data_IF_815648638315
#
_entry.id   IF_815648638315
#
_cell.length_a   1.000
_cell.length_b   1.000
_cell.length_c   1.000
_cell.angle_alpha   90.00
_cell.angle_beta   90.00
_cell.angle_gamma   90.00
#
_symmetry.space_group_name_H-M   'P 1'
#
loop_
_entity.id
_entity.type
_entity.pdbx_description
1 polymer ?
#
# COMPACT_ATOMS: atom_id res chain seq x y z
N UNK A 1 -7.27 3.97 -5.36
CA UNK A 1 -6.66 5.23 -6.66
C UNK A 1 -6.70 5.01 -7.77
N UNK A 2 -6.42 3.61 -8.06
CA UNK A 2 -6.87 3.28 -9.97
C UNK A 2 -8.04 3.31 -10.25
N UNK A 3 -9.14 3.05 -9.22
CA UNK A 3 -10.58 2.91 -9.23
C UNK A 3 -11.40 3.96 -10.11
N UNK A 4 -10.66 5.66 -9.92
CA UNK A 4 -11.06 6.67 -9.96
C UNK A 4 -11.05 6.98 -11.56
N UNK A 5 -11.71 7.05 -12.41
CA UNK A 5 -12.56 6.84 -13.55
C UNK A 5 -11.89 8.08 -14.05
N UNK A 6 -11.87 9.62 -13.52
CA UNK A 6 -12.01 10.70 -13.94
C UNK A 6 -10.53 11.40 -13.53
N UNK A 7 -9.59 9.87 -13.10
CA UNK A 7 -7.95 10.61 -13.31
C UNK A 7 -7.37 9.24 -13.43
N UNK A 8 -6.20 9.84 -14.64
CA UNK A 8 -5.43 8.66 -15.31
C UNK A 8 -4.15 8.50 -14.44
N UNK A 9 -4.12 7.53 -13.98
CA UNK A 9 -3.08 6.89 -13.32
C UNK A 9 -2.10 6.67 -14.65
N UNK A 10 -0.59 7.04 -14.10
CA UNK A 10 0.37 5.98 -14.92
C UNK A 10 1.91 5.53 -13.84
N UNK A 11 1.60 4.25 -13.49
CA UNK A 11 2.94 3.35 -12.77
C UNK A 11 3.70 3.29 -13.54
N UNK A 12 5.10 3.22 -12.62
CA UNK A 12 6.04 2.81 -13.03
C UNK A 12 6.22 1.74 -13.04
N UNK A 13 6.50 0.92 -14.30
CA UNK A 13 6.17 -0.31 -14.61
C UNK A 13 7.87 -1.33 -13.94
N UNK A 14 7.25 -2.19 -12.99
CA UNK A 14 8.33 -3.47 -12.61
C UNK A 14 8.99 -4.14 -13.84
N UNK A 15 8.32 -3.95 -15.24
CA UNK A 15 9.03 -4.96 -15.97
C UNK A 15 9.99 -4.32 -16.60
N UNK A 16 10.26 -2.43 -16.42
CA UNK A 16 11.54 -2.39 -16.85
C UNK A 16 12.45 -1.94 -15.99
N UNK A 17 11.90 -1.13 -14.56
CA UNK A 17 12.24 -0.40 -13.14
C UNK A 17 12.71 -1.59 -12.68
N UNK A 18 13.46 -1.94 -11.60
CA UNK A 18 13.91 -2.10 -9.97
C UNK A 18 13.16 -1.72 -9.12
N UNK A 19 12.09 -2.75 -8.49
CA UNK A 19 12.01 -2.55 -7.15
C UNK A 19 12.23 -1.55 -6.00
N UNK A 20 11.62 -0.82 -5.94
CA UNK A 20 12.54 0.24 -4.76
C UNK A 20 12.48 -0.49 -3.16
N UNK A 21 11.37 -0.84 -2.81
CA UNK A 21 11.41 -1.91 -0.97
C UNK A 21 10.20 -1.95 -1.39
N UNK A 22 9.70 -2.14 0.42
CA UNK A 22 8.21 -2.27 0.85
C UNK A 22 7.71 -1.69 1.64
N UNK A 23 6.58 -0.97 1.38
CA UNK A 23 5.72 -0.50 2.81
C UNK A 23 5.87 -1.10 3.85
N UNK A 24 5.96 -0.36 5.43
CA UNK A 24 5.67 -1.29 6.50
C UNK A 24 4.42 -0.96 6.66
N UNK A 25 3.86 -2.66 6.67
CA UNK A 25 2.51 -2.94 6.96
C UNK A 25 2.15 -2.94 8.46
N UNK A 26 1.45 -2.21 8.28
CA UNK A 26 0.18 -2.05 10.22
C UNK A 26 -1.01 -2.70 10.30
N UNK A 27 -0.98 -3.71 10.93
CA UNK A 27 -1.64 -4.52 11.23
C UNK A 27 -2.94 -4.22 12.24
N UNK A 28 -4.26 -4.44 11.71
CA UNK A 28 -5.09 -4.00 11.95
C UNK A 28 -6.29 -4.91 12.22
N UNK A 29 -7.28 -4.74 12.94
CA UNK A 29 -8.36 -5.72 13.89
C UNK A 29 -9.65 -5.53 12.84
N UNK A 30 -9.81 -6.53 12.16
CA UNK A 30 -10.64 -6.70 11.10
C UNK A 30 -12.26 -6.00 12.02
N UNK A 31 -13.07 -4.93 11.50
CA UNK A 31 -14.07 -4.31 12.05
C UNK A 31 -15.28 -5.72 11.88
N UNK A 32 -15.95 -5.74 13.04
CA UNK A 32 -17.67 -6.97 12.48
C UNK A 32 -18.76 -6.52 11.68
N UNK A 33 -18.85 -5.33 11.76
CA UNK A 33 -20.05 -4.53 11.25
C UNK A 33 -19.51 -4.17 9.47
N UNK A 34 -17.96 -4.27 9.40
CA UNK A 34 -17.78 -4.02 7.83
C UNK A 34 -16.62 -4.58 7.19
N UNK A 35 -16.99 -5.58 6.26
CA UNK A 35 -15.75 -6.26 5.87
C UNK A 35 -15.07 -5.79 5.06
N UNK A 36 -15.02 -4.55 4.51
CA UNK A 36 -14.20 -3.86 3.89
C UNK A 36 -13.26 -3.00 5.05
N UNK A 37 -13.35 -2.89 6.14
CA UNK A 37 -12.77 -1.88 7.24
C UNK A 37 -12.08 -2.73 8.12
N UNK A 38 -10.78 -1.72 8.92
CA UNK A 38 -10.31 -2.25 10.17
C UNK A 38 -10.47 -1.42 10.35
N UNK A 39 -10.17 -2.14 12.36
CA UNK A 39 -10.26 -0.99 13.50
C UNK A 39 -9.14 -0.70 13.81
N UNK A 40 -8.62 -0.56 15.27
CA UNK A 40 -7.44 -0.48 16.19
C UNK A 40 -5.87 -1.40 15.07
N UNK A 41 -4.97 -0.81 15.67
CA UNK A 41 -3.79 -1.73 15.62
C UNK A 41 -3.87 -3.35 16.33
N UNK A 42 -3.37 -4.28 15.81
CA UNK A 42 -3.53 -5.21 16.11
C UNK A 42 -2.36 -6.35 15.52
N UNK A 43 -1.58 -6.63 15.90
CA UNK A 43 0.03 -7.55 16.38
C UNK A 43 -0.36 -8.47 17.06
N UNK A 44 -1.11 -9.56 16.50
CA UNK A 44 -1.00 -10.88 17.63
C UNK A 44 0.15 -11.30 17.45
N UNK A 45 0.85 -12.37 18.54
CA UNK A 45 1.42 -13.45 18.54
C UNK A 45 1.12 -14.87 17.84
N UNK A 46 2.13 -15.46 17.30
CA UNK A 46 1.71 -16.63 16.45
C UNK A 46 2.22 -17.94 17.15
N UNK A 47 1.89 -18.81 16.96
CA UNK A 47 2.25 -20.27 18.01
C UNK A 47 3.60 -20.48 17.51
N UNK A 48 3.88 -20.49 16.11
CA UNK A 48 5.33 -20.53 15.48
C UNK A 48 5.18 -19.62 14.13
N UNK A 49 6.31 -19.68 13.82
CA UNK A 49 6.61 -19.52 12.30
C UNK A 49 7.64 -20.38 11.79
N UNK A 50 7.32 -21.23 10.38
CA UNK A 50 8.76 -21.75 10.04
C UNK A 50 8.10 -21.72 8.32
N UNK A 51 8.56 -22.85 7.11
CA UNK A 51 8.55 -23.13 6.06
C UNK A 51 8.57 -24.60 5.95
N UNK A 52 8.21 -25.51 5.19
CA UNK A 52 8.39 -26.76 4.84
C UNK A 52 8.76 -26.43 3.22
N UNK A 53 9.91 -27.41 3.44
CA UNK A 53 11.32 -27.38 2.29
C UNK A 53 11.16 -28.95 2.15
N UNK A 54 10.81 -29.53 1.09
CA UNK A 54 10.23 -30.84 0.52
C UNK A 54 10.25 -31.84 1.86
N UNK A 55 10.30 -32.88 2.51
CA UNK A 55 9.67 -33.43 3.57
C UNK A 55 10.16 -32.96 5.00
N UNK A 56 10.59 -31.58 4.96
CA UNK A 56 11.10 -31.39 6.24
C UNK A 56 10.32 -30.05 6.32
N UNK A 57 10.02 -29.58 7.83
CA UNK A 57 9.79 -28.43 8.46
C UNK A 57 10.53 -28.04 9.32
N UNK A 58 10.93 -26.29 8.60
CA UNK A 58 12.26 -25.53 9.13
C UNK A 58 11.45 -24.39 9.88
N UNK A 59 11.79 -24.68 11.28
CA UNK A 59 11.16 -23.67 11.98
C UNK A 59 12.10 -22.66 12.10
N UNK A 60 11.61 -21.61 12.47
CA UNK A 60 12.61 -20.05 12.64
C UNK A 60 11.89 -19.45 13.88
N UNK A 61 10.95 -19.14 14.10
CA UNK A 61 10.95 -18.50 15.52
C UNK A 61 9.66 -19.01 16.47
N UNK A 62 9.81 -19.31 17.64
CA UNK A 62 8.53 -19.47 18.77
C UNK A 62 8.12 -18.21 19.28
N UNK A 63 6.21 -18.24 19.31
CA UNK A 63 5.64 -17.15 19.97
C UNK A 63 6.20 -15.76 19.30
N UNK A 64 6.28 -16.07 17.73
CA UNK A 64 6.70 -14.57 17.37
C UNK A 64 5.38 -13.30 17.08
N UNK A 65 5.85 -12.35 16.94
CA UNK A 65 4.60 -11.47 16.61
C UNK A 65 4.63 -11.40 15.20
N UNK A 66 3.11 -11.19 14.53
CA UNK A 66 2.90 -11.42 13.17
C UNK A 66 3.74 -10.12 12.40
N UNK A 67 3.80 -9.10 12.56
CA UNK A 67 4.94 -7.83 12.32
C UNK A 67 6.47 -8.44 11.88
N UNK A 68 6.74 -9.01 12.95
CA UNK A 68 8.19 -9.96 13.28
C UNK A 68 8.46 -10.87 11.78
N UNK A 69 7.22 -11.75 12.05
CA UNK A 69 7.47 -12.75 10.54
C UNK A 69 7.17 -12.15 9.27
N UNK A 70 6.23 -11.31 9.08
CA UNK A 70 6.61 -10.31 7.64
C UNK A 70 7.67 -9.99 7.86
N UNK A 71 8.29 -9.19 8.42
CA UNK A 71 9.54 -8.67 8.50
C UNK A 71 10.09 -9.70 7.89
N UNK A 72 10.50 -10.33 8.31
CA UNK A 72 11.46 -11.90 7.89
C UNK A 72 11.05 -12.14 6.52
N UNK A 73 10.37 -12.57 6.31
CA UNK A 73 9.23 -12.92 5.28
C UNK A 73 9.46 -12.11 3.90
N UNK A 74 9.46 -10.51 4.32
CA UNK A 74 9.60 -9.66 3.16
C UNK A 74 11.36 -9.19 2.73
N UNK A 75 12.24 -9.82 4.06
CA UNK A 75 13.57 -9.49 3.33
C UNK A 75 14.43 -10.67 3.09
N UNK A 76 13.46 -11.90 3.16
CA UNK A 76 13.76 -12.73 2.39
C UNK A 76 13.38 -13.08 0.98
N UNK A 77 12.23 -12.47 0.54
CA UNK A 77 11.91 -12.25 -1.12
C UNK A 77 12.71 -10.97 -1.76
N UNK A 78 12.96 -9.85 -0.52
CA UNK A 78 14.04 -8.52 -1.05
C UNK A 78 15.33 -9.27 -1.59
N UNK A 79 15.92 -10.43 -0.74
CA UNK A 79 17.21 -10.72 -0.96
C UNK A 79 17.27 -11.85 -2.50
N UNK A 80 15.86 -12.76 -2.39
CA UNK A 80 16.00 -13.53 -3.57
C UNK A 80 15.15 -12.97 -4.99
N UNK A 81 14.67 -11.84 -4.75
CA UNK A 81 14.63 -10.95 -5.97
C UNK A 81 15.96 -10.30 -6.62
N UNK A 82 16.51 -9.63 -5.51
CA UNK A 82 17.48 -9.02 -6.10
C UNK A 82 18.79 -10.31 -6.59
N UNK A 83 18.75 -11.55 -5.78
CA UNK A 83 19.74 -12.51 -6.79
C UNK A 83 19.39 -13.13 -8.16
N UNK A 84 18.10 -13.25 -8.06
CA UNK A 84 17.85 -13.36 -9.54
C UNK A 84 17.92 -12.33 -10.60
N UNK A 85 17.97 -11.24 -10.51
CA UNK A 85 17.93 -10.35 -10.98
C UNK A 85 19.50 -10.20 -11.89
N UNK A 86 20.10 -11.06 -10.17
CA UNK A 86 22.40 -10.24 -10.82
C UNK A 86 22.46 -11.82 -11.48
N UNK A 87 21.43 -13.15 -11.20
CA UNK A 87 21.70 -14.20 -12.07
C UNK A 87 21.15 -13.94 -13.39
N UNK A 88 20.89 -12.62 -13.36
CA UNK A 88 19.84 -12.07 -15.35
C UNK A 88 18.69 -12.74 -15.48
N UNK A 89 18.08 -13.40 -14.30
CA UNK A 89 16.45 -13.45 -14.73
C UNK A 89 15.93 -12.04 -15.14
N UNK A 90 15.05 -12.10 -16.10
CA UNK A 90 14.58 -11.23 -16.33
C UNK A 90 13.66 -10.06 -15.57
N UNK A 91 13.27 -8.61 -15.29
CA UNK A 91 12.50 -8.12 -14.56
C UNK A 91 11.08 -8.79 -14.43
N UNK A 92 10.48 -8.90 -15.81
CA UNK A 92 9.25 -9.38 -16.22
C UNK A 92 9.02 -10.49 -15.26
N UNK A 93 9.97 -11.43 -15.15
CA UNK A 93 9.89 -13.04 -14.28
C UNK A 93 10.08 -12.65 -13.26
N UNK A 94 11.17 -11.82 -12.82
CA UNK A 94 11.69 -11.62 -11.11
C UNK A 94 10.38 -10.85 -10.16
N UNK A 95 10.03 -10.16 -11.17
CA UNK A 95 9.05 -9.39 -10.51
C UNK A 95 7.62 -10.27 -9.52
N UNK A 96 7.64 -11.43 -10.01
CA UNK A 96 6.20 -11.94 -9.57
C UNK A 96 6.22 -12.60 -8.75
N UNK A 97 7.25 -12.49 -7.39
CA UNK A 97 7.39 -12.93 -6.36
C UNK A 97 7.50 -11.57 -5.15
N UNK A 98 7.25 -10.63 -6.04
CA UNK A 98 6.87 -9.16 -5.29
C UNK A 98 5.95 -9.13 -4.12
N UNK A 99 5.48 -8.93 -2.90
CA UNK A 99 3.74 -8.66 -2.48
C UNK A 99 3.37 -7.39 -2.95
N UNK A 100 2.14 -7.30 -2.60
CA UNK A 100 1.53 -6.47 -2.69
C UNK A 100 1.74 -5.03 -2.09
N UNK A 101 2.65 -4.92 -0.98
CA UNK A 101 3.33 -4.00 -0.05
C UNK A 101 4.45 -2.98 -1.21
N UNK A 102 4.57 -4.16 -2.38
CA UNK A 102 6.10 -3.18 -3.13
C UNK A 102 5.75 -1.96 -3.52
N UNK A 103 7.08 -1.46 -2.97
CA UNK A 103 6.41 0.86 -3.48
C UNK A 103 6.60 0.55 -4.93
N UNK A 104 5.98 1.10 -5.30
CA UNK A 104 5.94 2.22 -7.03
C UNK A 104 5.55 3.67 -6.73
N UNK A 105 6.27 3.79 -7.78
CA UNK A 105 6.14 5.34 -8.25
C UNK A 105 4.79 5.76 -9.33
N UNK A 106 3.86 6.73 -8.83
CA UNK A 106 2.68 6.83 -9.69
C UNK A 106 2.60 8.38 -10.11
N UNK A 107 2.65 8.72 -11.40
CA UNK A 107 1.93 9.82 -12.10
C UNK A 107 0.44 9.89 -12.11
N UNK A 108 -0.35 11.18 -11.49
CA UNK A 108 -1.55 11.16 -11.82
C UNK A 108 -1.80 12.79 -12.34
N UNK A 109 -3.03 12.71 -13.27
CA UNK A 109 -3.00 13.83 -14.42
C UNK A 109 -4.80 13.66 -14.24
N UNK A 110 -5.66 14.28 -13.79
CA UNK A 110 -6.94 15.22 -13.96
C UNK A 110 -7.24 16.38 -13.83
N UNK A 111 -8.51 16.73 -14.05
CA UNK A 111 -9.24 18.02 -14.16
C UNK A 111 -9.12 18.32 -12.61
N UNK A 112 -9.48 19.96 -12.06
CA UNK A 112 -9.75 20.27 -10.88
C UNK A 112 -10.77 19.46 -10.43
N UNK A 113 -11.93 19.46 -11.03
CA UNK A 113 -13.09 18.48 -10.57
C UNK A 113 -12.90 17.21 -10.01
N UNK A 114 -11.96 16.52 -11.19
CA UNK A 114 -11.88 15.44 -10.77
C UNK A 114 -10.52 15.11 -9.72
N UNK A 115 -10.09 16.10 -8.98
CA UNK A 115 -9.09 15.78 -7.89
C UNK A 115 -10.32 16.24 -6.61
N UNK A 116 -10.97 17.22 -6.93
CA UNK A 116 -12.56 17.57 -5.86
C UNK A 116 -13.21 16.05 -5.60
N UNK A 117 -13.57 15.58 -6.80
CA UNK A 117 -14.48 14.21 -6.47
C UNK A 117 -13.32 12.77 -5.69
N UNK A 118 -12.34 13.46 -6.47
CA UNK A 118 -11.27 12.02 -5.35
C UNK A 118 -11.43 12.46 -4.05
N UNK A 119 -11.12 13.61 -3.49
CA UNK A 119 -11.26 13.86 -2.53
C UNK A 119 -12.26 13.63 -1.72
N UNK A 120 -13.04 14.35 -2.12
CA UNK A 120 -14.94 13.63 -1.58
C UNK A 120 -15.09 12.60 -1.40
N UNK A 121 -14.85 11.57 -1.69
CA UNK A 121 -14.77 9.90 -1.99
C UNK A 121 -13.68 9.63 -1.04
N UNK A 122 -12.70 10.11 -1.08
CA UNK A 122 -11.44 9.30 -0.75
C UNK A 122 -10.86 9.79 1.06
N UNK A 123 -11.37 10.95 1.09
CA UNK A 123 -11.25 11.18 2.66
C UNK A 123 -12.40 10.79 3.68
N UNK A 124 -13.46 10.22 2.96
CA UNK A 124 -14.29 9.52 3.71
C UNK A 124 -13.88 8.22 4.81
N UNK A 125 -14.52 8.56 6.17
CA UNK A 125 -14.35 7.30 6.91
C UNK A 125 -14.04 5.87 6.82
N UNK A 126 -14.72 5.73 5.94
CA UNK A 126 -15.45 4.34 4.98
C UNK A 126 -13.86 4.04 4.51
N UNK A 127 -13.05 4.84 3.70
CA UNK A 127 -12.33 4.57 3.19
C UNK A 127 -10.78 4.20 3.72
N UNK A 128 -10.23 3.07 2.91
CA UNK A 128 -8.84 2.58 3.73
C UNK A 128 -7.92 3.59 4.51
N UNK A 129 -7.36 2.89 5.55
CA UNK A 129 -6.89 4.39 6.06
C UNK A 129 -5.69 5.05 4.81
N UNK A 130 -4.37 3.97 4.66
CA UNK A 130 -3.64 4.18 3.52
C UNK A 130 -3.96 5.03 2.86
N UNK A 131 -5.78 4.81 1.97
CA UNK A 131 -5.95 5.44 0.85
C UNK A 131 -6.51 7.37 1.49
N UNK A 132 -6.99 7.35 2.47
CA UNK A 132 -6.92 8.47 3.21
C UNK A 132 -5.50 9.32 3.25
N UNK A 133 -4.85 8.60 3.93
CA UNK A 133 -3.41 9.26 4.29
C UNK A 133 -2.89 9.77 3.00
N UNK A 134 -2.81 9.20 1.43
CA UNK A 134 -2.26 9.88 0.39
C UNK A 134 -3.58 11.11 0.09
N UNK A 135 -4.90 10.78 0.26
CA UNK A 135 -5.71 11.84 0.04
C UNK A 135 -5.77 12.77 0.34
N UNK A 136 -5.21 12.96 1.80
CA UNK A 136 -4.88 14.04 3.24
C UNK A 136 -3.77 14.50 2.30
N UNK A 137 -2.50 14.48 2.18
CA UNK A 137 -1.65 14.70 1.48
C UNK A 137 -1.40 15.59 0.08
N UNK A 138 -2.29 14.92 -0.89
CA UNK A 138 -2.83 15.09 -2.26
C UNK A 138 -3.68 16.30 -2.01
N UNK A 139 -4.66 16.59 -0.75
CA UNK A 139 -5.44 17.76 -0.55
C UNK A 139 -4.27 18.90 0.09
N UNK A 140 -3.48 19.04 1.05
CA UNK A 140 -2.18 19.66 1.51
C UNK A 140 -1.81 20.54 -0.07
N UNK A 141 -1.57 19.79 -0.84
CA UNK A 141 -0.41 20.27 -1.62
C UNK A 141 -1.77 20.94 -2.53
N UNK A 142 -2.81 20.53 -3.04
CA UNK A 142 -3.82 21.39 -3.71
C UNK A 142 -4.29 22.50 -2.90
N UNK A 143 -4.26 22.41 -1.67
CA UNK A 143 -4.53 23.81 -1.18
C UNK A 143 -3.58 24.81 -0.72
N UNK A 144 -2.43 24.16 -0.98
CA UNK A 144 -1.24 25.23 -0.64
C UNK A 144 -0.99 25.46 -2.51
N UNK A 145 -1.28 25.05 -3.34
CA UNK A 145 -1.28 25.20 -4.85
C UNK A 145 -2.60 26.64 -5.22
N UNK A 146 -3.23 26.02 -4.67
CA UNK A 146 -4.27 26.47 -5.21
C UNK A 146 -5.35 26.82 -3.97
N UNK A 147 -5.09 28.37 -3.08
CA UNK A 147 -5.87 28.11 -2.13
C UNK A 147 -7.40 28.85 -1.99
N UNK A 148 -7.29 29.42 -3.07
CA UNK A 148 -8.37 30.21 -3.14
C UNK A 148 -9.32 29.50 -3.79
N UNK A 149 -9.35 27.75 -3.94
CA UNK A 149 -10.26 26.87 -4.75
C UNK A 149 -9.93 26.26 -3.26
N UNK A 150 -9.27 25.40 -2.97
CA UNK A 150 -9.04 24.34 -2.24
C UNK A 150 -9.24 24.51 -0.23
N UNK A 151 -8.93 25.44 -0.41
CA UNK A 151 -8.99 26.51 0.83
C UNK A 151 -10.54 27.13 1.49
N UNK A 152 -11.32 27.07 0.26
CA UNK A 152 -12.71 27.46 0.68
C UNK A 152 -13.63 26.42 0.83
N UNK A 153 -13.20 24.83 1.22
CA UNK A 153 -13.85 23.73 0.60
C UNK A 153 -12.92 23.21 1.88
N UNK A 154 -14.33 22.35 2.76
CA UNK A 154 -14.01 21.25 4.00
C UNK A 154 -13.73 20.26 3.50
N UNK A 155 -12.69 20.19 2.21
CA UNK A 155 -11.94 18.86 2.10
C UNK A 155 -11.89 17.55 2.83
N UNK A 156 -11.85 18.10 4.13
CA UNK A 156 -10.68 17.25 4.84
C UNK A 156 -12.12 16.33 5.60
N UNK A 157 -12.87 16.49 5.55
CA UNK A 157 -14.27 15.70 6.10
C UNK A 157 -14.84 14.85 4.77
N UNK A 158 -14.62 14.85 4.02
CA UNK A 158 -15.40 14.14 2.85
C UNK A 158 -16.18 14.43 2.31
N UNK A 159 -17.25 13.94 1.19
CA UNK A 159 -18.37 13.75 1.42
C UNK A 159 -19.08 15.53 0.98
N UNK A 160 -18.42 16.24 0.66
CA UNK A 160 -18.71 17.73 1.13
C UNK A 160 -19.15 18.15 -0.28
N UNK A 161 -19.37 17.54 -1.77
CA UNK A 161 -20.16 17.57 -2.93
C UNK A 161 -21.56 17.12 -2.99
#
# INVERSE_FOLDING_TARGET
>A
LLRHSSIKPQEHSLRYSKSIGFEPIELRMQSESNRQSSTEVFDPELEEYGYRFRDQEIFLMSDPKASECILHHLQSVEKLYNELLSKGVAKECARFILPNCTTTVMSFNGTLRSWLSLLNVRMDHHAQKECRLIAELIGEELEAEMPNIFGRIDWRKGMFL
#
